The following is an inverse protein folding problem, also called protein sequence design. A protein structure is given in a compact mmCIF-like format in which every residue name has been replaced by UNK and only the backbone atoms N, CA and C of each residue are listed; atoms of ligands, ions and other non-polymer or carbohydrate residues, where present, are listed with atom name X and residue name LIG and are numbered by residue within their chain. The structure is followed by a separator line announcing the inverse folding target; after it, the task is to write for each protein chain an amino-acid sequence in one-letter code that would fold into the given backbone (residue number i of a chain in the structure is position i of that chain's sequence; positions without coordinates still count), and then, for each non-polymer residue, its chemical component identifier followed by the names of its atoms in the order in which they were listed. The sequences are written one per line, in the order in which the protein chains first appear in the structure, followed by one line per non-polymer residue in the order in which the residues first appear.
data_IF_767766153377
#
_entry.id   IF_767766153377
#
_cell.length_a   1.000
_cell.length_b   1.000
_cell.length_c   1.000
_cell.angle_alpha   90.00
_cell.angle_beta   90.00
_cell.angle_gamma   90.00
#
_symmetry.space_group_name_H-M   'P 1'
#
loop_
_entity.id
_entity.type
_entity.pdbx_description
1 polymer ?
#
# COMPACT_ATOMS: atom_id res chain seq x y z
N UNK A 1 71.01 7.87 -19.61
CA UNK A 1 70.32 6.92 -18.49
C UNK A 1 69.47 7.05 -17.97
N UNK A 2 68.56 6.82 -17.10
CA UNK A 2 67.20 7.30 -16.92
C UNK A 2 67.23 7.68 -15.18
N UNK A 3 66.26 8.98 -14.99
CA UNK A 3 66.16 9.27 -13.48
C UNK A 3 64.79 8.09 -13.18
N UNK A 4 64.82 8.26 -11.73
CA UNK A 4 63.66 7.55 -11.07
C UNK A 4 63.37 8.22 -9.97
N UNK A 5 62.38 9.16 -10.37
CA UNK A 5 61.69 9.98 -9.50
C UNK A 5 60.18 9.10 -8.97
N UNK A 6 60.34 8.80 -7.83
CA UNK A 6 58.76 7.84 -7.38
C UNK A 6 58.12 9.12 -6.60
N UNK A 7 57.00 10.00 -7.52
CA UNK A 7 56.36 10.26 -7.26
C UNK A 7 55.18 9.42 -6.67
N UNK A 8 54.98 10.20 -5.30
CA UNK A 8 53.55 9.83 -4.60
C UNK A 8 52.14 10.29 -4.93
N UNK A 9 51.92 10.22 -5.53
CA UNK A 9 50.29 10.92 -5.69
C UNK A 9 49.57 10.34 -4.98
N UNK A 10 48.79 11.46 -3.85
CA UNK A 10 47.98 10.85 -2.81
C UNK A 10 46.79 11.34 -3.71
N UNK A 11 46.26 10.58 -4.05
CA UNK A 11 44.97 10.65 -5.05
C UNK A 11 43.81 10.56 -3.80
N UNK A 12 43.30 12.06 -3.65
CA UNK A 12 42.45 11.78 -2.17
C UNK A 12 40.80 11.61 -3.20
N UNK A 13 40.15 10.77 -3.71
CA UNK A 13 39.18 10.37 -4.13
C UNK A 13 37.81 10.20 -3.08
N UNK A 14 37.88 12.19 -3.02
CA UNK A 14 36.52 12.25 -2.80
C UNK A 14 35.57 12.15 -3.43
N UNK A 15 34.91 10.92 -2.76
CA UNK A 15 33.22 10.87 -3.38
C UNK A 15 32.40 11.60 -2.74
N UNK A 16 32.15 12.51 -3.38
CA UNK A 16 30.90 13.70 -3.03
C UNK A 16 30.05 12.40 -3.46
N UNK A 17 29.47 12.06 -2.49
CA UNK A 17 28.06 11.12 -2.38
C UNK A 17 26.87 12.50 -2.78
N UNK A 18 27.14 12.94 -4.52
CA UNK A 18 25.79 13.62 -5.05
C UNK A 18 24.81 12.78 -4.69
N UNK A 19 23.78 13.19 -3.30
CA UNK A 19 22.92 13.13 -3.56
C UNK A 19 22.10 13.30 -4.88
N UNK A 20 21.10 12.40 -5.23
CA UNK A 20 20.62 12.87 -6.31
C UNK A 20 19.74 14.13 -6.42
N UNK A 21 19.88 15.10 -7.07
CA UNK A 21 19.16 16.29 -7.34
C UNK A 21 18.22 15.84 -7.81
N UNK A 22 16.69 15.96 -7.34
CA UNK A 22 15.05 15.59 -7.89
C UNK A 22 15.13 16.71 -8.97
N UNK A 23 15.58 16.41 -10.13
CA UNK A 23 15.68 17.46 -11.15
C UNK A 23 14.64 16.51 -11.82
N UNK A 24 13.58 17.89 -11.73
CA UNK A 24 12.09 17.63 -12.86
C UNK A 24 12.41 17.41 -14.05
N UNK A 25 12.41 16.15 -13.79
CA UNK A 25 11.33 15.84 -15.60
C UNK A 25 10.40 15.98 -15.48
N UNK A 26 9.46 17.05 -16.38
CA UNK A 26 8.04 16.74 -16.79
C UNK A 26 7.19 15.64 -17.26
N UNK A 27 6.86 15.10 -16.31
CA UNK A 27 5.61 13.95 -16.45
C UNK A 27 6.45 12.38 -16.99
N UNK A 28 6.96 12.12 -15.81
CA UNK A 28 7.88 10.57 -16.38
C UNK A 28 7.38 10.18 -15.05
N UNK A 29 6.71 8.36 -15.44
CA UNK A 29 6.60 8.11 -14.25
C UNK A 29 8.03 6.74 -13.90
N UNK A 30 8.44 6.98 -12.76
CA UNK A 30 9.87 6.28 -12.56
C UNK A 30 9.63 4.89 -11.40
N UNK A 31 10.41 4.44 -11.66
CA UNK A 31 10.59 3.20 -10.64
C UNK A 31 11.73 3.00 -10.50
N UNK A 32 12.10 2.66 -8.94
CA UNK A 32 13.03 2.35 -8.73
C UNK A 32 13.39 1.30 -7.56
N UNK A 33 13.93 0.39 -7.21
CA UNK A 33 14.38 -0.73 -6.47
C UNK A 33 15.48 -0.67 -6.02
N UNK A 34 15.42 -0.09 -4.09
CA UNK A 34 16.73 -0.37 -3.42
C UNK A 34 16.59 -0.67 -2.52
N UNK A 35 17.08 -2.40 -2.30
CA UNK A 35 17.53 -3.50 -1.63
C UNK A 35 15.75 -3.86 -1.48
N UNK A 36 15.31 -4.10 -0.58
CA UNK A 36 13.78 -4.80 -0.08
C UNK A 36 12.75 -3.56 -0.43
N UNK A 37 13.51 -2.29 -0.55
CA UNK A 37 11.89 -1.48 -1.14
C UNK A 37 11.82 -1.18 -2.46
N UNK A 38 10.30 -1.22 -3.10
CA UNK A 38 9.98 -0.75 -4.25
C UNK A 38 9.53 0.60 -4.31
N UNK A 39 9.96 1.56 -4.94
CA UNK A 39 9.86 3.32 -5.45
C UNK A 39 9.15 3.07 -6.96
N UNK A 40 8.08 3.59 -6.58
CA UNK A 40 6.66 4.28 -7.51
C UNK A 40 6.26 5.37 -7.76
N UNK A 41 6.48 6.11 -8.48
CA UNK A 41 6.17 7.69 -8.45
C UNK A 41 6.10 8.39 -9.97
N UNK A 42 5.28 9.58 -9.82
CA UNK A 42 4.75 10.42 -10.98
C UNK A 42 5.34 12.21 -10.92
N UNK A 43 4.73 12.41 -11.43
CA UNK A 43 4.68 13.99 -11.24
C UNK A 43 4.21 14.32 -9.45
N UNK A 44 2.99 13.83 -9.23
CA UNK A 44 2.10 14.11 -7.80
C UNK A 44 2.36 13.51 -6.63
N UNK A 45 2.75 12.18 -7.07
CA UNK A 45 2.73 11.21 -6.13
C UNK A 45 3.64 10.14 -6.03
N UNK A 46 4.07 9.89 -4.84
CA UNK A 46 5.14 8.46 -4.66
C UNK A 46 4.51 7.78 -3.60
N UNK A 47 4.66 6.76 -4.22
CA UNK A 47 3.65 5.00 -3.29
C UNK A 47 5.16 4.24 -3.07
N UNK A 48 5.65 3.49 -1.84
CA UNK A 48 6.85 3.31 -1.49
C UNK A 48 5.99 1.90 -0.85
N UNK A 49 6.59 0.89 -1.28
CA UNK A 49 6.49 -0.61 -0.57
C UNK A 49 7.35 -1.38 0.00
N UNK A 50 7.15 -1.52 1.47
CA UNK A 50 8.75 -2.61 1.68
C UNK A 50 8.02 -4.04 0.80
N UNK A 51 9.35 -4.73 0.60
CA UNK A 51 8.92 -6.34 -0.07
C UNK A 51 9.89 -7.12 0.93
N UNK A 52 9.33 -8.13 1.20
CA UNK A 52 10.24 -8.98 1.97
C UNK A 52 9.77 -10.40 0.75
N UNK A 53 10.42 -11.77 1.61
CA UNK A 53 10.38 -13.19 1.20
C UNK A 53 8.90 -13.42 1.33
N UNK A 54 7.88 -12.68 2.36
CA UNK A 54 6.74 -13.16 2.95
C UNK A 54 6.15 -12.04 1.62
N UNK A 55 6.42 -10.85 1.20
CA UNK A 55 5.70 -10.02 0.12
C UNK A 55 5.81 -8.87 0.53
N UNK A 56 4.56 -7.67 0.45
CA UNK A 56 4.37 -6.76 0.26
C UNK A 56 3.68 -5.89 1.02
N UNK A 57 4.10 -5.15 2.20
CA UNK A 57 3.82 -3.96 2.53
C UNK A 57 3.89 -2.60 2.10
N UNK A 58 2.14 -1.76 1.70
CA UNK A 58 2.66 -0.30 1.75
C UNK A 58 3.40 -0.35 3.16
N UNK A 59 4.38 1.02 2.73
CA UNK A 59 5.19 1.68 3.45
C UNK A 59 5.13 3.02 3.76
N UNK A 60 5.08 3.66 2.18
CA UNK A 60 4.43 4.79 2.31
C UNK A 60 3.38 5.66 1.26
N UNK A 61 2.64 6.59 0.99
CA UNK A 61 1.78 7.24 0.36
C UNK A 61 1.91 8.73 0.40
N UNK A 62 2.80 9.50 -0.15
CA UNK A 62 3.26 10.55 -0.10
C UNK A 62 2.92 11.14 -1.56
N UNK A 63 2.48 12.79 -1.16
CA UNK A 63 1.55 13.91 -2.00
C UNK A 63 3.21 14.60 -2.45
N UNK A 64 3.64 14.20 -3.53
CA UNK A 64 4.65 15.65 -4.05
C UNK A 64 4.50 16.84 -3.91
N UNK A 65 3.58 17.44 -3.98
CA UNK A 65 2.70 18.77 -4.81
C UNK A 65 2.37 18.93 -2.87
N UNK A 66 2.03 18.79 -1.86
CA UNK A 66 2.02 19.21 -0.60
C UNK A 66 2.85 18.50 0.27
N UNK A 67 4.20 17.89 -0.28
CA UNK A 67 5.04 17.24 0.70
C UNK A 67 4.31 16.25 2.23
N UNK A 68 3.63 15.86 2.07
CA UNK A 68 2.66 15.01 2.77
C UNK A 68 2.48 13.49 2.58
N UNK A 69 3.26 12.88 3.70
CA UNK A 69 2.92 11.37 3.52
C UNK A 69 1.82 11.55 4.41
N UNK A 70 0.68 10.68 3.89
CA UNK A 70 -0.93 9.62 4.22
C UNK A 70 -0.89 8.91 5.11
N UNK A 71 0.68 8.13 5.04
CA UNK A 71 0.45 6.74 6.42
C UNK A 71 1.19 7.25 7.62
N UNK A 72 0.76 6.74 8.77
CA UNK A 72 1.62 6.58 9.79
C UNK A 72 2.53 5.63 10.23
N UNK A 73 3.57 6.37 10.30
CA UNK A 73 5.08 5.45 10.46
C UNK A 73 4.92 4.40 11.96
N UNK A 74 4.07 5.13 12.89
CA UNK A 74 4.28 4.66 14.12
C UNK A 74 4.03 2.93 14.66
N UNK A 75 2.88 2.61 13.40
CA UNK A 75 1.93 1.16 13.10
C UNK A 75 2.74 0.65 12.01
N UNK A 76 3.38 0.77 11.08
CA UNK A 76 3.92 0.31 9.87
C UNK A 76 4.62 -1.22 10.35
N UNK A 77 5.00 -1.39 11.47
CA UNK A 77 5.23 -2.98 11.95
C UNK A 77 4.38 -3.57 12.78
N UNK A 78 2.86 -2.96 12.68
CA UNK A 78 1.57 -3.40 13.74
C UNK A 78 0.87 -3.48 12.61
N UNK A 79 0.72 -2.68 11.15
CA UNK A 79 -0.18 -3.11 10.09
C UNK A 79 0.91 -4.24 9.12
N UNK A 80 0.50 -5.81 9.58
CA UNK A 80 1.69 -6.25 8.53
C UNK A 80 1.21 -6.45 7.12
N UNK A 81 0.18 -6.10 6.70
CA UNK A 81 -0.39 -6.65 5.42
C UNK A 81 -0.94 -5.47 4.85
N UNK A 82 -0.35 -5.52 3.09
CA UNK A 82 -1.07 -4.96 2.33
C UNK A 82 -2.39 -5.34 2.32
N UNK A 83 -2.92 -6.37 1.64
CA UNK A 83 -3.67 -7.23 2.04
C UNK A 83 -4.66 -8.47 2.62
N UNK A 84 -5.50 -8.48 3.48
CA UNK A 84 -6.03 -9.12 3.97
C UNK A 84 -7.27 -10.22 3.33
N UNK A 85 -7.09 -11.16 3.58
CA UNK A 85 -8.02 -12.28 2.90
C UNK A 85 -9.03 -12.58 3.72
N UNK A 86 -10.41 -12.60 4.55
CA UNK A 86 -10.95 -13.42 4.80
C UNK A 86 -11.36 -14.65 3.81
N UNK A 87 -11.16 -16.29 4.15
CA UNK A 87 -11.71 -17.39 3.83
C UNK A 87 -12.81 -17.75 4.83
N UNK A 88 -13.48 -18.55 4.18
CA UNK A 88 -14.83 -19.56 4.81
C UNK A 88 -14.85 -20.96 3.88
N UNK A 89 -15.16 -21.74 5.65
CA UNK A 89 -14.96 -23.24 4.97
C UNK A 89 -16.40 -23.47 4.16
N UNK A 90 -16.59 -24.47 3.33
CA UNK A 90 -17.83 -24.75 1.98
C UNK A 90 -18.85 -25.52 3.70
N UNK A 91 -19.86 -24.66 3.99
CA UNK A 91 -20.61 -25.47 4.92
C UNK A 91 -20.82 -27.39 4.73
N UNK A 92 -21.00 -27.93 3.81
CA UNK A 92 -20.83 -29.28 3.40
C UNK A 92 -19.50 -30.05 3.36
N UNK A 93 -18.68 -29.39 3.66
CA UNK A 93 -17.28 -29.79 3.90
C UNK A 93 -16.73 -29.60 5.33
N UNK A 94 -17.19 -28.91 5.93
CA UNK A 94 -17.14 -28.59 7.48
C UNK A 94 -17.02 -29.52 8.78
N UNK A 95 -15.93 -29.72 9.07
CA UNK A 95 -16.06 -31.09 10.35
C UNK A 95 -16.35 -30.27 11.58
N UNK A 96 -17.08 -31.27 12.44
CA UNK A 96 -18.10 -31.04 13.58
C UNK A 96 -16.67 -30.19 14.57
N UNK A 97 -16.48 -29.43 15.33
CA UNK A 97 -15.86 -28.31 16.29
C UNK A 97 -15.11 -27.77 15.14
N UNK A 98 -15.02 -27.42 14.07
CA UNK A 98 -13.85 -27.02 13.18
C UNK A 98 -14.03 -25.56 12.64
N UNK A 99 -13.28 -24.03 13.25
CA UNK A 99 -13.63 -23.18 12.74
C UNK A 99 -13.83 -22.78 11.21
N UNK A 100 -14.86 -22.32 10.89
CA UNK A 100 -15.37 -22.22 9.36
C UNK A 100 -14.69 -21.20 8.70
N UNK A 101 -13.51 -20.25 9.73
CA UNK A 101 -13.26 -18.95 8.98
C UNK A 101 -11.45 -19.00 8.93
N UNK A 102 -10.83 -18.82 8.17
CA UNK A 102 -9.32 -18.84 8.03
C UNK A 102 -9.33 -17.05 7.65
N UNK A 103 -8.42 -16.51 7.98
CA UNK A 103 -7.87 -15.53 7.71
C UNK A 103 -6.23 -15.36 6.62
N UNK A 104 -6.37 -15.23 5.80
CA UNK A 104 -5.12 -15.12 5.24
C UNK A 104 -4.67 -13.90 4.57
N UNK A 105 -3.19 -13.22 5.38
CA UNK A 105 -2.58 -12.24 4.76
C UNK A 105 -1.43 -13.25 4.09
N UNK A 106 -0.73 -12.05 4.02
CA UNK A 106 0.60 -12.35 2.37
C UNK A 106 1.71 -12.89 2.87
N UNK A 107 1.95 -13.22 4.54
CA UNK A 107 3.24 -13.93 4.79
C UNK A 107 3.34 -15.83 4.72
N UNK A 108 1.86 -16.26 3.64
CA UNK A 108 1.76 -17.91 3.72
C UNK A 108 2.34 -17.64 2.11
N UNK A 109 2.63 -16.94 1.62
CA UNK A 109 3.00 -17.41 -0.28
C UNK A 109 4.59 -17.89 -0.15
N UNK A 110 4.30 -18.89 -1.21
CA UNK A 110 6.03 -19.85 -0.95
C UNK A 110 6.65 -19.07 -1.87
N UNK A 111 5.75 -18.30 -2.89
CA UNK A 111 6.83 -17.67 -3.77
C UNK A 111 5.99 -15.82 -4.04
N UNK A 112 6.85 -14.82 -3.71
CA UNK A 112 6.94 -13.65 -4.22
C UNK A 112 7.13 -13.23 -5.10
N UNK A 113 6.90 -12.21 -5.93
CA UNK A 113 7.89 -11.57 -7.33
C UNK A 113 6.97 -10.29 -7.24
N UNK A 114 7.39 -9.16 -8.09
CA UNK A 114 7.00 -7.95 -8.69
C UNK A 114 7.58 -7.82 -10.51
N UNK A 115 6.84 -7.10 -10.79
CA UNK A 115 6.98 -6.73 -12.45
C UNK A 115 6.67 -5.14 -12.80
N UNK A 116 7.24 -4.35 -13.01
CA UNK A 116 6.95 -3.22 -13.74
C UNK A 116 6.12 -3.47 -15.47
N UNK A 117 5.40 -2.84 -15.53
CA UNK A 117 4.52 -2.71 -17.11
C UNK A 117 4.46 -1.46 -17.66
N UNK A 118 4.53 -1.53 -19.02
CA UNK A 118 3.83 -0.10 -19.35
C UNK A 118 4.84 0.82 -19.44
N UNK A 119 5.09 2.53 -19.67
CA UNK A 119 5.88 3.11 -20.41
C UNK A 119 5.80 4.97 -19.18
N UNK A 120 6.58 5.25 -20.05
CA UNK A 120 6.87 7.03 -18.99
C UNK A 120 5.54 7.54 -18.78
N UNK A 121 4.45 7.05 -19.81
CA UNK A 121 3.63 8.10 -19.72
C UNK A 121 2.26 7.24 -19.04
N UNK A 122 1.99 6.07 -18.97
CA UNK A 122 0.76 5.03 -18.10
C UNK A 122 2.06 4.00 -17.55
N UNK A 123 2.18 3.36 -16.31
CA UNK A 123 3.15 2.12 -15.81
C UNK A 123 2.04 1.57 -15.29
N UNK A 124 2.31 0.02 -15.02
CA UNK A 124 1.87 -0.45 -13.57
C UNK A 124 2.57 -1.37 -13.30
N UNK A 125 2.61 -1.44 -11.47
CA UNK A 125 3.91 -1.54 -10.55
C UNK A 125 2.63 -3.44 -10.51
N UNK A 126 3.18 -4.86 -10.84
CA UNK A 126 2.55 -5.81 -10.14
C UNK A 126 2.95 -6.60 -8.61
N UNK A 127 2.25 -6.92 -8.58
CA UNK A 127 3.04 -7.37 -6.99
C UNK A 127 2.15 -8.56 -6.72
N UNK A 128 2.72 -9.65 -6.99
CA UNK A 128 2.47 -10.88 -6.53
C UNK A 128 2.94 -11.71 -5.76
N UNK A 129 1.69 -12.72 -5.11
CA UNK A 129 1.86 -14.00 -4.21
C UNK A 129 1.29 -15.32 -4.61
N UNK A 130 2.06 -16.14 -4.93
CA UNK A 130 2.27 -17.34 -5.46
C UNK A 130 1.94 -18.71 -4.57
N UNK A 131 0.90 -19.87 -4.53
CA UNK A 131 1.08 -20.89 -3.85
C UNK A 131 1.25 -20.44 -2.56
N UNK A 132 -0.08 -19.76 -2.12
CA UNK A 132 -0.35 -19.66 -0.55
C UNK A 132 -1.20 -20.93 -0.35
N UNK A 133 -0.48 -21.58 0.92
CA UNK A 133 -1.64 -22.84 1.61
C UNK A 133 -2.97 -22.39 2.41
N UNK A 134 -3.76 -23.00 2.24
CA UNK A 134 -4.93 -22.67 2.93
C UNK A 134 -5.05 -23.45 4.36
N UNK A 135 -4.59 -24.01 5.38
CA UNK A 135 -4.08 -25.01 5.67
C UNK A 135 -3.81 -26.53 5.27
N UNK A 136 -4.07 -27.42 5.16
CA UNK A 136 -4.11 -28.33 4.52
C UNK A 136 -4.01 -28.75 2.89
N UNK A 137 -4.85 -27.28 2.60
CA UNK A 137 -4.79 -27.38 1.00
C UNK A 137 -3.39 -26.29 0.65
N UNK A 138 -3.19 -27.71 -0.99
CA UNK A 138 -1.71 -26.51 -1.20
C UNK A 138 -1.60 -26.16 -2.14
N UNK A 139 -0.75 -25.44 -1.86
CA UNK A 139 -0.68 -24.05 -2.94
C UNK A 139 -2.07 -23.61 -3.79
N UNK A 140 -2.98 -23.28 -2.58
CA UNK A 140 -4.14 -23.80 -3.28
C UNK A 140 -4.84 -21.82 -3.43
N UNK A 141 -4.23 -20.71 -3.27
CA UNK A 141 -4.36 -19.49 -3.77
C UNK A 141 -3.06 -18.82 -4.15
N UNK A 142 -3.42 -18.12 -5.74
CA UNK A 142 -2.68 -16.83 -5.78
C UNK A 142 -2.99 -15.66 -5.69
N UNK A 143 -2.46 -14.53 -5.03
CA UNK A 143 -3.27 -12.97 -5.36
C UNK A 143 -2.00 -12.25 -6.18
N UNK A 144 -2.58 -11.63 -6.79
CA UNK A 144 -1.80 -10.02 -7.85
C UNK A 144 -2.89 -8.85 -7.31
N UNK A 145 -2.17 -7.91 -6.91
CA UNK A 145 -2.21 -6.75 -6.98
C UNK A 145 -1.00 -5.97 -7.89
N UNK A 146 -2.16 -4.90 -8.62
CA UNK A 146 -1.59 -4.09 -9.68
C UNK A 146 -2.13 -2.28 -9.32
N UNK A 147 -0.94 -1.68 -9.30
CA UNK A 147 -0.63 -0.21 -9.24
C UNK A 147 -0.51 0.39 -9.85
N UNK A 148 -1.45 1.16 -10.64
CA UNK A 148 -1.21 1.88 -11.59
C UNK A 148 -0.86 3.48 -11.88
N UNK A 149 0.03 4.07 -12.31
CA UNK A 149 0.13 5.37 -12.33
C UNK A 149 -0.01 5.99 -14.05
N UNK A 150 -0.42 7.54 -14.26
CA UNK A 150 -0.50 8.41 -15.31
C UNK A 150 0.53 9.28 -14.89
N UNK A 151 1.44 9.77 -15.71
CA UNK A 151 2.30 10.88 -15.68
C UNK A 151 2.20 11.97 -14.86
N UNK A 152 0.88 12.56 -15.56
CA UNK A 152 0.28 13.88 -15.34
C UNK A 152 -0.96 13.77 -13.95
N UNK A 153 -1.15 12.59 -13.88
CA UNK A 153 -2.49 12.12 -12.95
C UNK A 153 -1.99 12.37 -11.17
N UNK A 154 -3.00 12.65 -10.69
CA UNK A 154 -2.84 12.87 -9.32
C UNK A 154 -3.32 11.60 -8.73
N UNK A 155 -3.98 10.19 -9.35
CA UNK A 155 -4.50 9.42 -8.83
C UNK A 155 -3.79 8.30 -9.12
N UNK A 156 -4.02 7.05 -8.28
CA UNK A 156 -3.23 6.36 -8.41
C UNK A 156 -4.36 4.80 -8.20
N UNK A 157 -4.52 4.15 -9.67
CA UNK A 157 -5.31 3.04 -9.72
C UNK A 157 -4.64 1.96 -9.25
N UNK A 158 -5.59 1.17 -7.92
CA UNK A 158 -5.34 -0.36 -7.79
C UNK A 158 -6.01 -0.92 -8.31
N UNK A 159 -5.74 -2.21 -8.38
CA UNK A 159 -6.70 -3.65 -8.31
C UNK A 159 -5.99 -4.88 -7.61
N UNK A 160 -6.78 -6.04 -7.11
CA UNK A 160 -6.47 -6.53 -6.90
C UNK A 160 -7.35 -7.93 -7.71
N UNK A 161 -6.78 -9.35 -7.89
CA UNK A 161 -7.24 -10.47 -8.47
C UNK A 161 -6.80 -11.75 -7.63
N UNK A 162 -7.68 -11.87 -7.30
CA UNK A 162 -7.35 -13.57 -6.14
C UNK A 162 -8.24 -15.21 -7.85
N UNK A 163 -6.77 -15.61 -7.30
CA UNK A 163 -6.98 -17.05 -8.09
C UNK A 163 -7.28 -18.07 -7.06
N UNK A 164 -8.66 -18.31 -6.27
CA UNK A 164 -8.92 -19.27 -5.73
C UNK A 164 -9.01 -20.61 -6.03
N UNK A 165 -8.04 -21.82 -5.73
CA UNK A 165 -8.16 -23.23 -6.96
C UNK A 165 -8.75 -24.18 -5.69
N UNK A 166 -8.99 -23.58 -4.48
CA UNK A 166 -9.37 -24.65 -2.85
C UNK A 166 -10.46 -25.15 -3.97
N UNK A 167 -11.29 -26.40 -2.96
CA UNK A 167 -12.39 -27.03 -3.39
C UNK A 167 -13.14 -26.79 -2.08
N UNK A 168 -12.68 -25.99 -0.88
CA UNK A 168 -12.83 -26.21 0.68
C UNK A 168 -13.01 -24.40 0.85
N UNK A 169 -12.31 -23.98 0.45
CA UNK A 169 -12.32 -22.28 1.26
C UNK A 169 -12.93 -21.53 0.32
N UNK A 170 -13.84 -20.80 0.31
CA UNK A 170 -14.83 -19.85 -0.61
C UNK A 170 -13.90 -18.29 0.15
N UNK A 171 -13.91 -17.21 -0.78
CA UNK A 171 -13.64 -16.08 -0.76
C UNK A 171 -14.62 -15.29 0.17
N UNK A 172 -14.52 -14.49 1.43
CA UNK A 172 -16.07 -14.23 2.39
C UNK A 172 -15.73 -12.76 2.03
N UNK A 173 -14.12 -12.41 2.35
CA UNK A 173 -13.85 -10.89 2.28
C UNK A 173 -12.94 -10.61 2.17
N UNK A 174 -12.28 -9.12 1.48
CA UNK A 174 -11.20 -8.82 1.44
C UNK A 174 -10.91 -7.64 2.08
N UNK A 175 -9.86 -7.46 2.45
CA UNK A 175 -9.66 -6.16 3.40
C UNK A 175 -8.06 -5.30 2.08
N UNK A 176 -8.94 -4.21 1.43
CA UNK A 176 -7.52 -4.02 0.32
C UNK A 176 -7.86 -2.74 0.10
N UNK A 177 -6.69 -1.98 0.07
CA UNK A 177 -5.66 -1.92 0.50
C UNK A 177 -5.39 -1.48 2.16
N UNK A 178 -4.89 -1.96 3.13
CA UNK A 178 -4.94 -1.94 4.40
C UNK A 178 -3.86 -0.79 5.00
N UNK A 179 -4.78 0.21 4.79
CA UNK A 179 -4.29 1.46 5.61
C UNK A 179 -3.97 1.91 6.82
N UNK A 180 -3.38 2.80 7.42
CA UNK A 180 -3.19 3.38 8.86
C UNK A 180 -2.78 4.76 8.45
N UNK A 181 -3.72 5.30 8.58
CA UNK A 181 -3.59 7.07 7.84
C UNK A 181 -3.02 7.98 9.00
N UNK A 182 -2.01 9.08 8.46
CA UNK A 182 -1.23 9.72 9.13
C UNK A 182 -2.35 11.62 9.68
N UNK A 183 -2.04 11.81 10.46
CA UNK A 183 -2.71 12.98 10.25
C UNK A 183 -2.06 13.95 9.30
N UNK A 184 -3.19 15.05 8.42
CA UNK A 184 -2.47 15.52 7.34
C UNK A 184 -2.06 17.11 8.35
N UNK A 185 -0.57 17.58 8.34
CA UNK A 185 -0.48 18.69 9.52
C UNK A 185 -1.02 18.24 10.51
N UNK A 186 -1.32 19.70 11.16
CA UNK A 186 -2.35 19.68 12.28
C UNK A 186 -3.53 19.13 12.32
N UNK A 187 -3.64 17.54 12.98
CA UNK A 187 -4.41 16.99 13.37
C UNK A 187 -5.94 17.44 13.55
N UNK A 188 -6.21 18.53 14.37
CA UNK A 188 -7.02 19.43 14.28
C UNK A 188 -7.87 19.86 13.22
N UNK A 189 -7.37 20.07 12.79
CA UNK A 189 -8.00 20.57 11.27
C UNK A 189 -8.14 19.51 10.14
N UNK A 190 -7.83 18.47 10.37
CA UNK A 190 -8.48 17.58 9.53
C UNK A 190 -9.56 17.39 10.09
N UNK A 191 -10.30 16.72 8.68
CA UNK A 191 -11.96 16.35 8.57
C UNK A 191 -11.79 15.16 8.29
N UNK A 192 -12.79 13.89 8.13
CA UNK A 192 -12.91 12.59 7.52
C UNK A 192 -14.31 12.54 7.15
N UNK A 193 -14.73 12.32 5.70
CA UNK A 193 -15.94 12.39 5.21
C UNK A 193 -15.79 11.01 4.68
N UNK A 194 -17.00 10.16 5.06
CA UNK A 194 -17.55 8.86 4.24
C UNK A 194 -18.86 8.73 4.55
N UNK A 195 -19.11 7.82 3.88
CA UNK A 195 -21.07 7.75 3.06
C UNK A 195 -21.26 7.36 3.49
N UNK A 196 -21.83 6.87 5.29
CA UNK A 196 -22.88 6.18 5.53
C UNK A 196 -24.00 7.15 5.96
N UNK A 197 -25.13 6.41 5.09
CA UNK A 197 -26.17 6.75 5.24
C UNK A 197 -26.72 8.20 3.79
N UNK A 198 -26.53 9.27 4.48
CA UNK A 198 -26.39 10.31 3.44
C UNK A 198 -24.94 11.51 3.54
N UNK A 199 -24.11 10.75 3.77
CA UNK A 199 -22.64 11.36 3.97
C UNK A 199 -22.58 11.66 5.43
N UNK A 200 -21.36 11.35 6.24
CA UNK A 200 -20.90 11.94 7.34
C UNK A 200 -20.02 12.98 7.15
N UNK A 201 -19.91 13.72 8.23
CA UNK A 201 -18.11 14.61 8.32
C UNK A 201 -18.32 14.50 9.77
N UNK A 202 -16.23 14.38 10.25
CA UNK A 202 -16.07 13.96 11.17
C UNK A 202 -14.65 14.68 11.49
N UNK A 203 -15.32 16.22 12.58
CA UNK A 203 -13.81 16.92 12.60
C UNK A 203 -12.73 16.78 13.63
N UNK A 204 -11.53 16.74 13.84
CA UNK A 204 -10.39 16.07 14.16
C UNK A 204 -10.72 14.54 14.53
N UNK A 205 -10.43 13.93 13.29
CA UNK A 205 -10.75 12.33 13.85
C UNK A 205 -9.78 11.61 13.93
N UNK A 206 -8.80 12.27 14.24
CA UNK A 206 -7.36 11.67 15.52
C UNK A 206 -7.43 11.68 16.84
N UNK A 207 -7.98 12.73 17.39
CA UNK A 207 -8.69 12.87 19.32
C UNK A 207 -10.25 12.66 19.19
N UNK A 208 -11.11 12.31 18.46
CA UNK A 208 -12.18 11.56 18.87
C UNK A 208 -12.33 10.21 19.55
N UNK A 209 -13.58 9.70 20.43
CA UNK A 209 -13.55 8.73 21.04
C UNK A 209 -14.29 7.52 20.32
N UNK A 210 -13.86 6.45 20.66
CA UNK A 210 -14.25 4.58 20.44
C UNK A 210 -15.44 4.91 19.13
N UNK A 211 -14.98 4.21 18.21
CA UNK A 211 -16.01 4.25 17.00
C UNK A 211 -15.78 5.71 15.77
N UNK A 212 -15.57 7.05 16.78
CA UNK A 212 -14.43 7.63 15.51
C UNK A 212 -12.93 8.15 15.89
N UNK A 213 -12.70 6.76 16.84
CA UNK A 213 -11.21 6.89 17.04
C UNK A 213 -11.12 5.44 18.40
N UNK A 214 -10.23 5.47 19.12
CA UNK A 214 -9.92 4.04 19.67
C UNK A 214 -11.10 3.20 20.91
N UNK A 215 -11.52 2.52 20.32
CA UNK A 215 -11.63 1.13 18.93
C UNK A 215 -12.59 0.58 18.24
N UNK A 216 -13.95 1.43 18.41
CA UNK A 216 -14.48 0.65 17.30
C UNK A 216 -14.61 1.28 16.67
N UNK A 217 -14.67 0.31 15.26
CA UNK A 217 -14.34 0.48 13.84
C UNK A 217 -16.21 0.17 13.32
N UNK A 218 -15.90 1.47 12.51
CA UNK A 218 -16.90 1.59 11.86
C UNK A 218 -17.26 0.96 10.62
N UNK A 219 -17.28 -0.11 11.03
CA UNK A 219 -17.32 -1.25 9.93
C UNK A 219 -19.03 -1.30 9.36
N UNK A 220 -19.05 -0.07 8.08
CA UNK A 220 -19.86 -0.17 6.68
C UNK A 220 -19.62 -0.75 5.72
N UNK A 221 -20.96 -1.73 5.24
CA UNK A 221 -20.28 -1.84 3.63
C UNK A 221 -20.82 -1.34 2.78
N UNK A 222 -20.69 -1.15 1.38
CA UNK A 222 -21.46 -0.89 0.22
C UNK A 222 -22.01 -2.21 -0.36
N UNK A 223 -23.16 -2.11 -0.73
CA UNK A 223 -24.10 -1.23 -1.07
C UNK A 223 -24.75 -2.24 0.52
N UNK A 224 -25.14 -1.00 1.60
CA UNK A 224 -26.17 -1.22 2.53
C UNK A 224 -25.70 0.41 3.29
N UNK A 225 -25.02 0.03 4.61
CA UNK A 225 -24.50 1.12 5.14
C UNK A 225 -24.17 2.29 4.80
N UNK A 226 -23.17 2.51 3.46
CA UNK A 226 -22.81 3.53 2.91
C UNK A 226 -23.63 3.56 1.45
N UNK A 227 -24.13 4.75 1.54
CA UNK A 227 -24.62 5.54 0.02
C UNK A 227 -23.83 5.00 -1.12
N UNK A 228 -22.55 5.30 -1.02
CA UNK A 228 -21.34 5.95 -2.08
C UNK A 228 -20.17 4.56 -1.64
N UNK A 229 -19.54 4.51 -2.92
CA UNK A 229 -18.11 3.77 -2.95
C UNK A 229 -16.83 4.68 -3.04
N UNK A 230 -16.73 5.80 -2.13
CA UNK A 230 -15.87 6.97 -1.55
C UNK A 230 -15.79 7.09 -0.17
N UNK A 231 -14.74 7.38 0.63
CA UNK A 231 -14.50 7.96 1.42
C UNK A 231 -12.98 9.27 1.78
N UNK A 232 -12.94 10.49 2.14
CA UNK A 232 -11.42 11.01 2.15
C UNK A 232 -11.43 11.66 3.74
N UNK A 233 -10.10 11.93 3.39
CA UNK A 233 -9.46 12.79 4.72
C UNK A 233 -8.83 13.91 3.94
N UNK A 234 -9.12 15.24 4.58
CA UNK A 234 -8.40 16.00 4.24
C UNK A 234 -8.01 17.38 5.46
N UNK A 235 -7.18 18.15 4.78
CA UNK A 235 -7.02 19.39 6.10
C UNK A 235 -7.99 20.63 5.53
N UNK A 236 -8.72 21.13 6.34
CA UNK A 236 -9.31 22.44 6.16
C UNK A 236 -8.91 23.49 5.94
N UNK A 237 -7.30 23.74 6.21
CA UNK A 237 -6.82 24.96 6.33
C UNK A 237 -5.49 24.94 5.02
N UNK A 238 -5.43 23.87 4.75
CA UNK A 238 -4.19 23.64 3.56
C UNK A 238 -5.09 22.93 2.21
N UNK A 239 -6.02 22.49 2.59
CA UNK A 239 -6.96 21.86 1.00
C UNK A 239 -6.24 20.67 0.97
N UNK A 240 -4.99 20.19 1.33
CA UNK A 240 -4.57 18.71 1.18
C UNK A 240 -5.15 17.62 1.66
N UNK A 241 -5.43 16.71 0.86
CA UNK A 241 -6.06 15.68 0.86
C UNK A 241 -6.09 14.24 0.48
N UNK A 242 -6.30 12.69 0.89
CA UNK A 242 -6.33 12.10 0.52
C UNK A 242 -7.74 11.46 0.16
N UNK A 243 -8.18 10.65 -1.28
CA UNK A 243 -9.39 10.32 -1.47
C UNK A 243 -9.16 8.69 -2.03
N UNK A 244 -10.07 8.13 -1.07
CA UNK A 244 -10.21 6.52 -1.36
C UNK A 244 -11.60 6.12 -1.53
N UNK A 245 -11.09 5.19 -2.85
CA UNK A 245 -12.68 4.39 -3.73
C UNK A 245 -12.82 3.19 -3.56
#
# INVERSE_FOLDING_TARGET
MPLIRRSFALALLAFVLSSPSFGQQPGVIDFEQKADRLLFWNRHVRIEFQASSQGFRLAQFHSLQHRQDFLAAALADKVPNLIQIVMKVDPSLQKRGETGTLVVGHLNAKTTSFRRTGDASTATLHLEWKDIDLKEDKAAMDVEVTVSLKADDPLSYWRFNIKNRSIRYGVERVYFPVLNLAPIGEAKENVYIYPAVRGRLVEDPFHQPPGYGDGVHQSGRYPAAFGMQFQALYNKETGAGLYLG
#
